data_IF_944055532463
#
_entry.id   IF_944055532463
#
_cell.length_a   1.000
_cell.length_b   1.000
_cell.length_c   1.000
_cell.angle_alpha   90.00
_cell.angle_beta   90.00
_cell.angle_gamma   90.00
#
_symmetry.space_group_name_H-M   'P 1'
#
loop_
_entity.id
_entity.type
_entity.pdbx_description
1 polymer ?
#
# COMPACT_ATOMS: atom_id res chain seq x y z
N UNK A 1 12.52 7.02 20.59
CA UNK A 1 11.70 5.53 20.03
C UNK A 1 11.41 5.03 18.93
N UNK A 2 12.46 4.69 17.71
CA UNK A 2 12.68 4.62 16.71
C UNK A 2 12.16 3.06 16.03
N UNK A 3 10.88 2.74 16.08
CA UNK A 3 9.59 2.02 15.54
C UNK A 3 10.47 1.50 14.05
N UNK A 4 10.58 -0.22 14.54
CA UNK A 4 11.82 -0.57 13.63
C UNK A 4 10.70 -0.84 11.99
N UNK A 5 10.70 0.08 11.74
CA UNK A 5 9.30 -0.32 10.31
C UNK A 5 10.81 -0.49 9.03
N UNK A 6 11.20 -2.09 9.15
CA UNK A 6 12.40 -2.30 8.40
C UNK A 6 11.56 -3.14 7.03
N UNK A 7 12.47 -2.45 5.95
CA UNK A 7 12.14 -3.00 4.61
C UNK A 7 11.12 -4.70 4.04
N UNK A 8 11.14 -5.46 4.78
CA UNK A 8 10.86 -7.08 4.54
C UNK A 8 9.25 -6.35 4.84
N UNK A 9 8.54 -5.59 5.58
CA UNK A 9 7.33 -5.46 5.95
C UNK A 9 6.96 -4.61 4.75
N UNK A 10 7.74 -4.08 4.18
CA UNK A 10 7.11 -2.73 2.87
C UNK A 10 7.23 -3.61 1.48
N UNK A 11 7.71 -4.96 1.32
CA UNK A 11 7.80 -5.70 0.16
C UNK A 11 6.88 -6.85 0.43
N UNK A 12 6.35 -7.57 1.34
CA UNK A 12 5.80 -8.04 1.53
C UNK A 12 6.12 -9.56 1.32
N UNK A 13 7.15 -10.77 2.23
CA UNK A 13 8.18 -11.63 1.90
C UNK A 13 7.16 -12.62 0.94
N UNK A 14 8.19 -13.19 -0.16
CA UNK A 14 7.28 -14.37 -1.00
C UNK A 14 8.26 -15.43 -0.23
N UNK A 15 7.42 -16.42 0.46
CA UNK A 15 7.62 -17.52 0.94
C UNK A 15 7.22 -18.65 0.79
N UNK A 16 7.16 -20.13 -0.16
CA UNK A 16 6.61 -21.09 0.02
C UNK A 16 6.55 -21.71 1.09
N UNK A 17 5.64 -22.33 1.77
CA UNK A 17 5.75 -23.51 2.73
C UNK A 17 4.96 -24.63 2.29
N UNK A 18 5.65 -25.88 1.89
CA UNK A 18 4.99 -27.03 1.31
C UNK A 18 4.53 -27.48 3.23
N UNK A 19 3.39 -27.40 3.55
CA UNK A 19 2.97 -29.02 3.83
C UNK A 19 1.53 -29.76 3.61
N UNK A 20 2.58 -31.26 3.43
CA UNK A 20 1.71 -32.36 3.20
C UNK A 20 0.09 -32.65 4.44
N UNK A 21 -0.58 -32.88 4.32
CA UNK A 21 -1.58 -33.40 4.92
C UNK A 21 -3.30 -33.95 3.82
N UNK A 22 -3.30 -34.83 3.88
CA UNK A 22 -4.79 -35.88 3.98
C UNK A 22 -5.57 -35.35 4.85
N UNK A 23 -7.27 -35.08 5.10
CA UNK A 23 -8.08 -35.93 3.99
C UNK A 23 -8.89 -35.41 4.21
N UNK A 24 -10.38 -35.53 3.32
CA UNK A 24 -11.73 -35.28 3.51
C UNK A 24 -12.38 -35.39 2.25
N UNK A 25 -13.03 -36.16 1.84
CA UNK A 25 -13.98 -36.15 0.57
C UNK A 25 -15.23 -35.52 0.91
N UNK A 26 -16.14 -35.17 0.09
CA UNK A 26 -16.93 -35.33 -0.75
C UNK A 26 -17.48 -34.90 -1.75
N UNK A 27 -17.96 -35.17 -3.12
CA UNK A 27 -18.71 -34.53 -3.87
C UNK A 27 -20.03 -35.21 -3.84
N UNK A 28 -20.92 -34.54 -5.09
CA UNK A 28 -20.53 -33.86 -6.35
C UNK A 28 -21.23 -32.51 -6.65
N UNK A 29 -21.28 -31.73 -7.43
CA UNK A 29 -21.84 -30.92 -8.60
C UNK A 29 -21.71 -30.40 -9.96
N UNK A 30 -21.70 -31.20 -10.93
CA UNK A 30 -21.61 -30.85 -12.04
C UNK A 30 -22.22 -29.66 -12.61
N UNK A 31 -22.00 -28.07 -12.79
CA UNK A 31 -22.16 -27.28 -13.58
C UNK A 31 -21.04 -26.89 -14.64
N UNK A 32 -22.09 -26.49 -15.86
CA UNK A 32 -21.58 -26.87 -17.01
C UNK A 32 -20.58 -25.43 -17.57
N UNK A 33 -19.87 -25.93 -18.33
CA UNK A 33 -18.26 -24.82 -18.87
C UNK A 33 -19.17 -24.06 -19.87
N UNK A 34 -18.45 -22.63 -19.28
CA UNK A 34 -18.14 -21.31 -19.66
C UNK A 34 -16.87 -21.01 -19.49
N UNK A 35 -15.62 -20.93 -20.35
CA UNK A 35 -14.58 -20.76 -20.08
C UNK A 35 -14.81 -19.18 -20.39
N UNK A 36 -14.08 -18.50 -19.05
CA UNK A 36 -13.25 -16.81 -19.45
C UNK A 36 -11.84 -17.45 -18.67
N UNK A 37 -10.98 -17.38 -19.22
CA UNK A 37 -9.27 -17.01 -18.48
C UNK A 37 -9.01 -16.25 -17.07
N UNK A 38 -8.66 -18.09 -16.72
CA UNK A 38 -7.54 -17.70 -14.88
C UNK A 38 -7.06 -16.02 -15.31
N UNK A 39 -6.91 -15.32 -13.89
CA UNK A 39 -6.06 -13.94 -14.46
C UNK A 39 -4.34 -13.96 -14.57
N UNK A 40 -3.98 -14.43 -15.58
CA UNK A 40 -2.71 -13.85 -15.41
C UNK A 40 -2.03 -12.45 -14.89
N UNK A 41 -1.44 -12.98 -13.57
CA UNK A 41 -0.39 -12.16 -12.81
C UNK A 41 -0.03 -12.89 -11.57
N UNK A 42 1.18 -13.53 -11.51
CA UNK A 42 2.04 -13.12 -10.85
C UNK A 42 2.51 -11.98 -10.62
N UNK A 43 1.36 -10.91 -10.24
CA UNK A 43 2.45 -9.65 -10.34
C UNK A 43 3.07 -9.43 -8.83
N UNK A 44 4.28 -8.93 -9.08
CA UNK A 44 5.55 -8.59 -7.94
C UNK A 44 5.27 -7.31 -7.43
N UNK A 45 4.17 -6.34 -7.45
CA UNK A 45 3.56 -4.96 -7.56
C UNK A 45 3.46 -4.99 -6.14
N UNK A 46 4.19 -4.10 -5.18
CA UNK A 46 3.79 -4.51 -3.91
C UNK A 46 2.58 -3.39 -3.15
N UNK A 47 1.79 -3.05 -2.54
CA UNK A 47 0.93 -2.44 -2.05
C UNK A 47 1.70 -1.18 -1.75
N UNK A 48 2.92 -0.63 -1.87
CA UNK A 48 3.78 0.65 -2.11
C UNK A 48 3.65 0.93 -3.49
N UNK A 49 3.99 0.08 -4.40
CA UNK A 49 4.17 -0.02 -5.97
C UNK A 49 2.88 0.50 -6.49
N UNK A 50 1.90 -0.06 -6.15
CA UNK A 50 0.30 0.06 -6.19
C UNK A 50 -0.28 1.49 -5.42
N UNK A 51 0.19 1.58 -4.43
CA UNK A 51 -0.31 2.76 -3.57
C UNK A 51 0.90 4.25 -4.77
N UNK A 52 1.73 3.93 -4.87
CA UNK A 52 2.44 5.38 -5.32
C UNK A 52 1.91 5.56 -7.09
N UNK A 53 1.57 3.83 -7.63
CA UNK A 53 1.44 4.67 -9.15
C UNK A 53 -0.56 5.33 -9.06
N UNK A 54 -1.26 5.11 -8.13
CA UNK A 54 -2.41 5.68 -7.98
C UNK A 54 -2.21 7.67 -7.99
N UNK A 55 -1.06 7.67 -6.58
CA UNK A 55 -0.72 8.97 -6.36
C UNK A 55 -0.41 9.60 -7.56
N UNK A 56 0.69 9.38 -8.02
CA UNK A 56 1.21 9.69 -9.29
C UNK A 56 0.69 9.87 -10.10
N UNK A 57 -0.43 9.38 -10.61
CA UNK A 57 -1.32 9.02 -11.56
C UNK A 57 -2.75 10.53 -12.02
N UNK A 58 -3.12 11.03 -10.23
CA UNK A 58 -3.51 12.02 -9.38
C UNK A 58 -2.94 13.15 -8.97
N UNK A 59 -1.87 13.13 -8.97
CA UNK A 59 -0.95 14.16 -8.65
C UNK A 59 -0.99 15.36 -9.55
N UNK A 60 -1.93 16.65 -9.82
CA UNK A 60 -2.23 16.97 -11.29
C UNK A 60 -2.02 18.43 -10.84
N UNK A 61 -0.73 18.55 -9.32
CA UNK A 61 -0.49 19.91 -9.04
C UNK A 61 1.12 19.96 -8.81
N UNK A 62 1.74 19.01 -8.45
CA UNK A 62 3.62 19.21 -7.78
C UNK A 62 4.24 18.38 -8.50
N UNK A 63 3.82 17.21 -9.13
CA UNK A 63 4.33 16.33 -9.63
C UNK A 63 5.12 15.40 -8.43
N UNK A 64 4.66 15.99 -7.21
CA UNK A 64 6.26 15.32 -6.00
C UNK A 64 6.21 13.87 -5.79
N UNK A 65 5.01 13.18 -6.16
CA UNK A 65 5.08 11.60 -6.26
C UNK A 65 6.29 10.82 -7.37
N UNK A 66 6.02 11.95 -8.37
CA UNK A 66 7.11 12.34 -9.82
C UNK A 66 6.47 11.17 -10.53
N UNK A 67 7.05 10.24 -11.41
CA UNK A 67 5.95 9.37 -12.75
C UNK A 67 6.69 8.10 -12.32
N UNK A 68 5.64 7.60 -12.05
CA UNK A 68 5.48 6.33 -11.95
C UNK A 68 5.24 5.37 -13.37
N UNK A 69 6.98 5.10 -13.84
CA UNK A 69 7.12 4.16 -14.95
C UNK A 69 7.65 2.95 -14.50
N UNK A 70 7.78 2.09 -15.65
CA UNK A 70 9.06 0.93 -16.02
C UNK A 70 8.56 -0.22 -15.70
N UNK A 71 9.31 -1.47 -14.76
CA UNK A 71 8.69 -2.55 -14.31
C UNK A 71 8.23 -2.54 -13.32
N UNK A 72 7.72 -3.68 -12.64
CA UNK A 72 6.96 -3.71 -11.51
C UNK A 72 7.99 -3.41 -10.05
N UNK A 73 9.07 -3.99 -10.26
CA UNK A 73 10.29 -3.49 -9.43
C UNK A 73 10.66 -2.41 -9.56
N UNK A 74 10.93 -1.36 -10.71
CA UNK A 74 11.25 -0.30 -10.85
C UNK A 74 10.07 0.64 -9.91
N UNK A 75 8.58 0.42 -10.06
CA UNK A 75 7.48 1.11 -8.79
C UNK A 75 7.92 0.95 -7.66
N UNK A 76 8.21 -0.47 -6.88
CA UNK A 76 8.53 -0.82 -6.36
C UNK A 76 9.33 0.05 -5.40
N UNK A 77 10.71 0.24 -5.84
CA UNK A 77 11.77 0.93 -5.38
C UNK A 77 11.39 2.46 -5.52
N UNK A 78 10.80 2.90 -6.08
CA UNK A 78 10.48 4.05 -6.33
C UNK A 78 9.56 4.40 -5.29
N UNK A 79 8.27 3.09 -4.85
CA UNK A 79 7.40 3.71 -3.61
C UNK A 79 8.45 3.73 -2.18
N UNK A 80 8.93 2.50 -2.42
CA UNK A 80 10.35 2.86 -1.06
C UNK A 80 11.05 3.91 -0.75
N UNK A 81 11.37 4.38 -1.73
CA UNK A 81 12.21 5.45 -1.83
C UNK A 81 11.62 6.78 -1.57
N UNK A 82 10.31 6.79 -1.77
CA UNK A 82 9.50 8.42 -1.15
C UNK A 82 8.69 7.66 0.33
N UNK A 83 8.20 6.59 0.63
CA UNK A 83 8.46 6.04 1.98
C UNK A 83 9.43 6.41 3.03
N UNK A 84 10.66 6.38 2.13
CA UNK A 84 12.17 6.53 3.21
C UNK A 84 12.19 7.91 3.00
N UNK A 85 11.90 8.97 2.38
CA UNK A 85 11.64 10.02 1.96
C UNK A 85 10.93 11.03 3.05
N UNK A 86 9.76 10.16 3.20
CA UNK A 86 9.03 10.51 4.01
C UNK A 86 9.39 10.72 5.65
N UNK A 87 9.62 9.81 5.74
CA UNK A 87 10.20 8.85 7.19
C UNK A 87 11.36 9.83 7.61
N UNK A 88 12.75 9.60 6.83
CA UNK A 88 13.54 10.65 7.21
C UNK A 88 13.53 12.63 7.44
N UNK A 89 12.06 12.82 6.70
CA UNK A 89 11.87 14.13 7.15
C UNK A 89 10.46 14.01 7.92
N UNK A 90 10.46 13.09 8.91
CA UNK A 90 9.05 13.26 9.43
C UNK A 90 8.86 14.25 10.77
N UNK A 91 7.68 15.17 10.57
CA UNK A 91 7.55 16.24 11.63
C UNK A 91 6.29 15.95 12.29
N UNK A 92 5.43 15.29 12.00
CA UNK A 92 4.47 14.55 12.82
C UNK A 92 3.62 13.18 12.58
N UNK A 93 3.54 12.93 13.65
CA UNK A 93 3.17 11.67 14.22
C UNK A 93 1.70 11.45 14.88
N UNK A 94 0.93 10.81 14.14
CA UNK A 94 -0.44 10.39 14.75
C UNK A 94 -0.98 8.91 15.10
N UNK A 95 -1.50 8.15 15.72
CA UNK A 95 -2.54 6.98 15.66
C UNK A 95 -3.71 7.50 15.94
N UNK A 96 -4.52 7.03 14.48
CA UNK A 96 -6.02 7.10 14.97
C UNK A 96 -7.19 6.03 14.66
N UNK A 97 -8.29 5.79 14.82
CA UNK A 97 -8.99 4.65 14.65
C UNK A 97 -10.50 5.49 14.36
N UNK A 98 -10.50 4.70 12.79
CA UNK A 98 -12.06 5.37 12.32
C UNK A 98 -13.03 4.00 13.06
N UNK A 99 -14.56 4.52 13.03
CA UNK A 99 -15.55 3.29 13.65
C UNK A 99 -15.21 2.49 12.77
N UNK A 100 -15.12 1.20 13.06
CA UNK A 100 -14.86 -0.33 12.16
C UNK A 100 -14.00 -0.28 11.84
N UNK A 101 -12.91 0.32 11.92
CA UNK A 101 -11.58 0.08 11.39
C UNK A 101 -10.71 0.23 12.56
N UNK A 102 -9.39 -0.78 12.18
CA UNK A 102 -7.98 -1.14 12.91
C UNK A 102 -7.26 0.35 13.02
N UNK A 103 -6.48 0.30 14.31
CA UNK A 103 -5.67 1.22 14.51
C UNK A 103 -4.72 1.47 13.75
N UNK A 104 -4.24 2.97 13.41
CA UNK A 104 -3.54 2.96 12.35
C UNK A 104 -2.94 4.29 12.60
N UNK A 105 -1.34 3.58 12.42
CA UNK A 105 -0.03 4.94 12.69
C UNK A 105 -0.11 5.65 11.54
N UNK A 106 0.02 7.31 11.56
CA UNK A 106 0.56 8.00 10.24
C UNK A 106 1.57 8.82 10.83
N UNK A 107 2.65 8.97 9.86
CA UNK A 107 3.66 9.25 9.78
C UNK A 107 3.51 10.49 8.36
N UNK A 108 3.81 12.05 9.15
CA UNK A 108 4.09 13.31 7.80
C UNK A 108 4.90 14.02 7.90
N UNK A 109 5.71 14.25 6.72
CA UNK A 109 6.62 15.50 6.43
C UNK A 109 6.33 16.67 6.29
N UNK A 110 6.57 17.38 6.59
CA UNK A 110 6.56 19.20 6.68
C UNK A 110 5.11 19.54 5.61
N UNK A 111 5.90 19.23 4.74
CA UNK A 111 4.81 19.55 3.56
C UNK A 111 3.33 19.10 3.48
N UNK A 112 3.23 17.75 4.65
CA UNK A 112 1.28 16.94 4.67
C UNK A 112 1.90 15.58 4.04
N UNK A 113 2.44 15.70 2.85
CA UNK A 113 3.18 14.00 2.20
C UNK A 113 3.05 12.94 3.92
N UNK A 114 2.45 11.89 3.34
CA UNK A 114 2.31 11.24 4.63
C UNK A 114 2.65 9.53 4.23
N UNK A 115 2.37 8.78 4.94
CA UNK A 115 2.65 7.37 5.09
C UNK A 115 1.30 6.57 5.89
N UNK A 116 0.66 5.46 6.10
CA UNK A 116 0.25 4.90 7.10
C UNK A 116 0.39 3.27 7.60
N UNK A 117 0.71 2.71 8.33
CA UNK A 117 0.47 1.41 8.88
C UNK A 117 -0.49 0.97 9.84
N UNK A 118 -0.61 -0.34 10.36
CA UNK A 118 -1.77 -0.80 10.99
C UNK A 118 -0.63 -0.26 12.14
N UNK A 119 -1.24 0.28 13.43
CA UNK A 119 -0.89 0.70 15.04
C UNK A 119 0.41 -0.47 15.46
N UNK A 120 0.52 -1.74 14.84
CA UNK A 120 1.72 -2.35 14.96
C UNK A 120 2.91 -2.58 13.80
N UNK A 121 2.66 -2.09 12.90
CA UNK A 121 3.81 -1.99 12.02
C UNK A 121 3.95 -2.81 11.02
N UNK A 122 2.95 -4.03 11.28
CA UNK A 122 3.27 -5.43 10.60
C UNK A 122 2.68 -4.91 8.44
N UNK A 123 1.55 -4.10 8.64
CA UNK A 123 1.21 -3.80 7.17
C UNK A 123 1.48 -2.29 6.61
N UNK A 124 1.97 -2.07 5.54
CA UNK A 124 1.61 -0.65 5.07
C UNK A 124 0.16 -0.67 4.40
N UNK A 125 -0.68 0.42 4.84
CA UNK A 125 -1.64 0.81 4.00
C UNK A 125 -1.83 1.82 3.29
N UNK A 126 -0.92 2.71 2.94
CA UNK A 126 -0.64 3.37 1.67
C UNK A 126 0.13 4.68 1.86
N UNK A 127 0.03 5.45 0.81
CA UNK A 127 0.66 7.54 1.16
C UNK A 127 -0.74 7.85 1.48
N UNK A 128 -0.47 8.74 2.02
CA UNK A 128 -1.70 10.16 2.18
C UNK A 128 -1.07 11.32 1.60
N UNK A 129 -2.04 12.50 0.83
CA UNK A 129 -1.40 13.73 0.48
C UNK A 129 -1.42 14.82 1.24
N UNK A 130 -0.99 15.86 1.26
CA UNK A 130 -1.48 16.87 2.17
C UNK A 130 -2.48 17.74 2.53
N UNK A 131 -2.87 17.97 3.64
CA UNK A 131 -4.03 18.34 3.83
C UNK A 131 -4.43 19.72 2.63
N UNK A 132 -5.59 19.19 2.67
CA UNK A 132 -6.52 20.58 1.58
C UNK A 132 -7.31 21.59 2.55
N UNK A 133 -7.49 22.49 2.49
CA UNK A 133 -7.91 23.41 3.29
C UNK A 133 -9.24 23.71 2.22
N UNK A 134 -10.53 23.41 3.19
CA UNK A 134 -12.25 22.76 2.54
C UNK A 134 -12.12 22.14 2.14
N UNK A 135 -11.57 20.94 1.92
CA UNK A 135 -11.54 19.50 1.16
C UNK A 135 -12.94 19.11 1.37
N UNK A 136 -13.52 19.11 2.37
CA UNK A 136 -14.82 18.88 3.07
C UNK A 136 -15.52 18.93 1.80
N UNK A 137 -15.38 20.39 1.42
CA UNK A 137 -16.66 21.45 0.85
C UNK A 137 -16.34 20.86 -1.03
N UNK A 138 -14.98 21.16 -0.86
CA UNK A 138 -14.23 21.22 -2.99
C UNK A 138 -14.07 19.91 -2.95
N UNK A 139 -14.40 18.90 -2.44
CA UNK A 139 -14.18 17.55 -2.45
C UNK A 139 -12.81 17.06 -2.40
N UNK A 140 -12.51 15.78 -1.54
CA UNK A 140 -11.02 15.47 -1.35
C UNK A 140 -10.51 15.21 -2.84
N UNK A 141 -9.64 15.94 -3.34
CA UNK A 141 -8.41 15.95 -4.70
C UNK A 141 -7.58 15.23 -3.80
N UNK A 142 -7.39 13.80 -4.55
CA UNK A 142 -5.85 13.32 -4.27
C UNK A 142 -5.18 13.33 -5.58
#
# INVERSE_FOLDING_TARGET
MMLDFRQERFTGFVGNEENSGQQGQVAPRQIRSGGNVLPDSNSVLTVGGRALTKHSHRDHTSSWWGICKGSEQDKNDHAFKKMTEIMDSAAWMNVHELPGELPTIEIRQKNGYGVRWTCDGAEFRGFVEPQMADGHVVGWIH
#
